data_IF_149143105202
#
_entry.id   IF_149143105202
#
_cell.length_a   1.000
_cell.length_b   1.000
_cell.length_c   1.000
_cell.angle_alpha   90.00
_cell.angle_beta   90.00
_cell.angle_gamma   90.00
#
_symmetry.space_group_name_H-M   'P 1'
#
loop_
_entity.id
_entity.type
_entity.pdbx_description
1 polymer ?
#
# COMPACT_ATOMS: atom_id res chain seq x y z
N UNK A 1 12.10 -4.48 -2.26
CA UNK A 1 11.08 -5.48 -3.09
C UNK A 1 12.26 -7.00 -3.75
N UNK A 2 13.16 -6.52 -4.66
CA UNK A 2 13.95 -7.18 -5.16
C UNK A 2 14.72 -8.44 -4.27
N UNK A 3 15.14 -7.94 -3.29
CA UNK A 3 15.60 -8.66 -1.89
C UNK A 3 14.87 -10.05 -1.84
N UNK A 4 13.77 -9.61 -1.34
CA UNK A 4 12.59 -10.52 -1.13
C UNK A 4 11.82 -11.38 -2.34
N UNK A 5 12.16 -10.71 -3.46
CA UNK A 5 12.39 -11.75 -4.96
C UNK A 5 12.95 -13.09 -5.10
N UNK A 6 14.18 -12.55 -4.36
CA UNK A 6 15.22 -13.81 -4.41
C UNK A 6 15.41 -14.51 -3.63
N UNK A 7 15.22 -14.28 -2.09
CA UNK A 7 15.09 -15.27 -0.91
C UNK A 7 13.57 -15.75 -0.55
N UNK A 8 12.45 -15.72 -0.98
CA UNK A 8 11.53 -15.82 -0.35
C UNK A 8 10.49 -16.67 -1.28
N UNK A 9 10.33 -17.91 -0.98
CA UNK A 9 9.45 -19.14 -1.60
C UNK A 9 8.12 -18.60 -1.91
N UNK A 10 7.13 -18.97 -2.97
CA UNK A 10 6.09 -18.59 -3.64
C UNK A 10 4.87 -18.79 -2.02
N UNK A 11 5.07 -19.81 -1.61
CA UNK A 11 3.92 -19.91 -0.33
C UNK A 11 4.34 -19.05 1.25
N UNK A 12 5.45 -18.25 1.11
CA UNK A 12 5.72 -17.07 1.70
C UNK A 12 5.55 -15.94 1.57
N UNK A 13 5.56 -15.76 0.49
CA UNK A 13 5.46 -14.25 -0.24
C UNK A 13 4.27 -13.44 0.46
N UNK A 14 3.51 -13.97 0.68
CA UNK A 14 2.17 -13.21 1.25
C UNK A 14 2.52 -12.67 2.73
N UNK A 15 2.77 -12.92 3.51
CA UNK A 15 3.44 -13.42 4.70
C UNK A 15 5.07 -12.09 4.63
N UNK A 16 5.65 -12.11 3.69
CA UNK A 16 6.93 -11.08 3.60
C UNK A 16 6.28 -9.93 2.89
N UNK A 17 5.42 -9.72 2.35
CA UNK A 17 4.95 -8.27 2.17
C UNK A 17 4.14 -8.18 3.10
N UNK A 18 2.96 -8.54 3.53
CA UNK A 18 2.19 -8.50 4.81
C UNK A 18 3.13 -8.28 6.04
N UNK A 19 4.55 -8.15 6.18
CA UNK A 19 5.79 -7.61 6.78
C UNK A 19 5.91 -6.36 6.91
N UNK A 20 6.21 -6.53 6.04
CA UNK A 20 7.15 -4.96 4.97
C UNK A 20 6.14 -3.79 4.81
N UNK A 21 5.04 -4.17 4.07
CA UNK A 21 3.92 -3.35 4.29
C UNK A 21 2.52 -3.01 5.26
N UNK A 22 2.66 -4.26 6.18
CA UNK A 22 1.81 -3.89 7.69
C UNK A 22 2.86 -3.09 8.60
N UNK A 23 4.08 -2.63 8.27
CA UNK A 23 5.25 -1.14 8.73
C UNK A 23 4.18 -0.03 8.25
N UNK A 24 3.43 0.03 7.25
CA UNK A 24 2.81 1.17 6.98
C UNK A 24 1.81 1.92 8.02
N UNK A 25 0.66 0.84 8.16
CA UNK A 25 0.05 0.66 8.88
C UNK A 25 -0.02 1.35 10.13
N UNK A 26 1.21 0.35 10.63
CA UNK A 26 1.57 0.60 12.24
C UNK A 26 2.60 2.05 12.24
N UNK A 27 3.42 2.66 10.93
CA UNK A 27 3.48 3.94 11.26
C UNK A 27 2.13 4.92 11.33
N UNK A 28 1.34 4.52 10.64
CA UNK A 28 0.31 5.39 10.30
C UNK A 28 -0.48 6.04 11.86
N UNK A 29 -0.46 4.25 12.49
CA UNK A 29 -1.09 4.68 13.95
C UNK A 29 -0.31 5.56 14.88
N UNK A 30 1.35 5.09 14.80
CA UNK A 30 2.54 5.58 15.80
C UNK A 30 2.37 7.03 15.20
N UNK A 31 2.28 7.47 13.97
CA UNK A 31 2.12 9.22 13.44
C UNK A 31 0.58 9.53 14.23
N UNK A 32 -0.67 9.19 14.09
CA UNK A 32 -2.18 9.30 14.51
C UNK A 32 -1.51 9.42 15.86
N UNK A 33 -1.06 8.31 17.24
CA UNK A 33 -0.87 8.65 18.30
C UNK A 33 -0.18 9.89 18.76
N UNK A 34 1.34 9.61 17.76
CA UNK A 34 2.03 10.52 18.89
C UNK A 34 2.02 12.09 18.37
N UNK A 35 1.46 12.43 17.27
CA UNK A 35 1.23 13.81 16.77
C UNK A 35 0.12 14.72 17.62
N UNK A 36 -0.75 14.32 18.17
CA UNK A 36 -1.72 15.00 18.78
C UNK A 36 -0.62 15.71 20.17
N UNK A 37 -0.58 15.00 21.41
CA UNK A 37 -0.02 15.54 22.44
C UNK A 37 1.42 16.17 22.18
N UNK A 38 2.07 15.81 20.93
CA UNK A 38 3.19 16.82 20.38
C UNK A 38 2.98 18.23 20.17
N UNK A 39 1.68 17.80 19.27
CA UNK A 39 1.55 19.56 19.04
C UNK A 39 0.59 20.19 20.22
N UNK A 40 0.11 19.60 20.79
CA UNK A 40 -0.76 20.42 22.50
C UNK A 40 0.31 20.91 23.17
N UNK A 41 1.84 20.19 23.64
CA UNK A 41 2.55 20.86 23.89
C UNK A 41 4.10 21.69 23.61
N UNK A 42 3.95 21.54 22.10
CA UNK A 42 5.24 21.81 21.47
C UNK A 42 5.45 22.43 20.59
N UNK A 43 3.93 22.89 19.74
CA UNK A 43 3.23 23.35 18.91
C UNK A 43 3.46 22.62 17.46
N UNK A 44 2.58 22.85 16.39
CA UNK A 44 2.95 22.20 15.24
C UNK A 44 3.78 21.98 14.52
N UNK A 45 4.97 22.82 14.79
CA UNK A 45 6.18 22.68 13.97
C UNK A 45 7.11 21.47 14.55
N UNK A 46 6.95 21.20 15.78
CA UNK A 46 7.98 20.03 16.53
C UNK A 46 7.17 19.14 16.06
N UNK A 47 6.13 18.53 15.57
CA UNK A 47 6.22 17.30 14.98
C UNK A 47 7.02 17.12 13.90
N UNK A 48 7.56 18.00 12.85
CA UNK A 48 8.12 18.01 11.41
C UNK A 48 9.90 17.53 12.18
N UNK A 49 9.94 18.63 12.97
CA UNK A 49 11.53 17.87 13.43
C UNK A 49 12.13 16.82 14.21
N UNK A 50 10.63 16.19 15.22
CA UNK A 50 10.64 15.25 15.85
C UNK A 50 10.87 13.73 14.38
N UNK A 51 9.76 13.96 13.56
CA UNK A 51 9.62 12.81 12.23
C UNK A 51 11.02 12.69 11.69
N UNK A 52 11.23 14.19 11.43
CA UNK A 52 12.74 14.03 10.54
C UNK A 52 14.04 14.19 11.48
N UNK A 53 14.03 14.12 12.49
CA UNK A 53 15.12 13.26 13.38
C UNK A 53 15.19 12.02 13.39
N UNK A 54 13.98 11.06 13.71
CA UNK A 54 13.29 10.11 13.75
C UNK A 54 14.08 9.44 12.02
N UNK A 55 14.00 10.14 10.98
CA UNK A 55 14.28 9.73 9.24
C UNK A 55 15.98 9.53 9.30
N UNK A 56 16.56 11.11 9.96
CA UNK A 56 17.80 10.60 9.79
C UNK A 56 18.88 9.83 10.61
N UNK A 57 17.86 9.47 11.93
CA UNK A 57 18.78 8.51 12.47
C UNK A 57 18.36 6.89 11.97
N UNK A 58 17.23 6.69 11.36
CA UNK A 58 17.12 5.61 10.59
C UNK A 58 18.36 5.60 9.59
N UNK A 59 18.37 6.54 8.42
CA UNK A 59 19.32 6.73 7.54
C UNK A 59 20.43 6.17 8.21
N UNK A 60 21.50 7.04 9.37
CA UNK A 60 22.53 6.11 9.75
C UNK A 60 22.69 5.16 10.62
N UNK A 61 21.24 4.93 11.39
CA UNK A 61 21.17 3.19 11.47
C UNK A 61 21.43 2.26 10.51
N UNK A 62 20.99 2.54 9.06
CA UNK A 62 21.23 1.36 8.13
C UNK A 62 22.28 1.52 7.53
N UNK A 63 22.86 2.56 7.83
CA UNK A 63 24.68 3.14 6.94
C UNK A 63 25.18 1.91 8.40
N UNK A 64 25.37 2.21 9.35
CA UNK A 64 25.86 1.37 10.34
C UNK A 64 25.73 -0.16 9.82
N UNK A 65 24.72 -0.93 10.17
CA UNK A 65 24.03 -2.18 9.82
C UNK A 65 25.07 -2.67 8.27
N UNK A 66 24.55 -2.15 7.27
CA UNK A 66 25.36 -2.09 5.38
C UNK A 66 26.79 -2.01 5.89
N UNK A 67 26.90 -1.20 6.13
CA UNK A 67 28.78 -1.57 6.90
C UNK A 67 29.45 -2.63 7.83
N UNK A 68 28.36 -3.39 8.77
CA UNK A 68 28.80 -4.55 9.64
C UNK A 68 29.04 -5.51 8.79
N UNK A 69 27.97 -5.75 7.87
CA UNK A 69 27.70 -6.86 7.22
C UNK A 69 28.66 -7.12 6.14
N UNK A 70 29.41 -5.52 5.72
CA UNK A 70 30.26 -5.70 4.59
C UNK A 70 31.78 -6.35 5.68
N UNK A 71 32.03 -5.54 6.64
CA UNK A 71 32.98 -6.10 7.15
C UNK A 71 32.94 -7.29 7.98
N UNK A 72 31.72 -8.31 8.34
CA UNK A 72 31.52 -9.11 8.55
C UNK A 72 32.38 -10.44 7.70
N UNK A 73 31.48 -9.94 6.09
CA UNK A 73 32.36 -10.65 4.90
C UNK A 73 33.54 -10.64 4.84
N UNK A 74 34.43 -9.30 4.66
CA UNK A 74 35.60 -9.27 5.00
C UNK A 74 36.70 -9.70 5.76
N UNK A 75 36.14 -10.12 7.11
CA UNK A 75 36.63 -10.70 8.36
C UNK A 75 37.10 -12.57 7.79
N UNK A 76 36.85 -12.66 6.87
CA UNK A 76 37.13 -14.02 6.05
C UNK A 76 38.02 -13.65 5.10
N UNK A 77 38.26 -12.97 4.67
CA UNK A 77 39.60 -12.29 3.74
C UNK A 77 40.10 -11.42 3.65
N UNK A 78 41.51 -11.52 4.73
CA UNK A 78 42.63 -10.88 5.02
C UNK A 78 43.27 -10.34 3.71
N UNK A 79 43.11 -9.23 2.63
CA UNK A 79 43.88 -8.64 1.94
C UNK A 79 43.61 -7.22 1.97
N UNK A 80 44.98 -6.60 1.90
CA UNK A 80 44.90 -5.00 1.69
C UNK A 80 44.60 -4.04 0.71
N UNK A 81 43.39 -3.88 0.64
CA UNK A 81 42.87 -3.09 -1.09
C UNK A 81 41.78 -2.13 -1.02
N UNK A 82 41.30 -2.42 0.01
CA UNK A 82 39.35 -2.32 0.14
C UNK A 82 38.93 -0.78 0.07
N UNK A 83 39.93 0.06 0.17
CA UNK A 83 39.50 1.66 0.37
C UNK A 83 39.33 1.90 -0.91
N UNK A 84 39.79 1.29 -2.00
CA UNK A 84 39.45 1.88 -3.62
C UNK A 84 38.48 1.46 -4.17
N UNK A 85 37.63 0.42 -3.77
CA UNK A 85 36.38 -0.10 -4.31
C UNK A 85 35.14 -0.01 -3.94
N UNK A 86 34.72 0.71 -2.68
CA UNK A 86 33.55 1.83 -2.68
C UNK A 86 33.00 2.71 -4.24
N UNK A 87 34.23 3.30 -4.64
CA UNK A 87 33.61 4.22 -5.61
C UNK A 87 33.51 3.70 -6.57
N UNK A 88 34.29 2.29 -7.17
CA UNK A 88 34.68 2.03 -8.40
C UNK A 88 32.78 1.09 -8.43
N UNK A 89 32.72 0.49 -7.25
CA UNK A 89 31.40 -0.21 -6.65
C UNK A 89 30.13 0.56 -6.74
N UNK A 90 30.04 1.60 -6.88
CA UNK A 90 29.08 2.70 -6.98
C UNK A 90 28.93 3.06 -8.29
N UNK A 91 29.54 3.21 -9.05
CA UNK A 91 30.43 3.86 -10.32
C UNK A 91 29.23 2.81 -11.33
N UNK A 92 29.97 1.22 -11.03
CA UNK A 92 30.12 0.38 -11.54
C UNK A 92 28.20 -0.37 -11.58
N UNK A 93 27.67 0.00 -10.18
CA UNK A 93 26.81 -0.07 -9.96
C UNK A 93 25.48 0.54 -10.80
N UNK A 94 25.76 2.05 -10.54
CA UNK A 94 24.79 2.98 -11.92
C UNK A 94 25.24 2.71 -12.73
N UNK A 95 25.97 2.07 -13.38
CA UNK A 95 26.30 1.73 -15.11
C UNK A 95 25.27 0.23 -15.56
N UNK A 96 25.88 -0.39 -14.58
CA UNK A 96 24.96 -1.79 -14.53
C UNK A 96 23.12 -1.56 -14.47
N UNK A 97 23.09 -0.48 -13.37
CA UNK A 97 21.51 0.07 -13.43
C UNK A 97 21.08 0.70 -14.90
N UNK A 98 22.07 1.90 -15.16
CA UNK A 98 21.73 2.04 -16.47
C UNK A 98 21.76 0.82 -17.66
N UNK A 99 22.18 -0.07 -18.10
CA UNK A 99 22.19 -0.88 -18.67
C UNK A 99 20.74 -1.85 -18.76
N UNK A 100 21.03 -1.93 -17.39
CA UNK A 100 19.88 -2.58 -16.85
C UNK A 100 18.19 -1.94 -17.26
N UNK A 101 18.23 -0.95 -17.15
CA UNK A 101 17.35 0.29 -17.86
C UNK A 101 16.83 0.33 -19.39
N UNK A 102 17.96 -0.12 -19.84
CA UNK A 102 18.11 -0.46 -21.45
C UNK A 102 17.52 -1.45 -22.47
N UNK A 103 17.57 -2.29 -21.35
CA UNK A 103 17.13 -3.90 -21.78
C UNK A 103 15.77 -4.00 -21.20
N UNK A 104 15.04 -3.12 -20.75
CA UNK A 104 13.28 -3.20 -20.31
C UNK A 104 12.83 -3.24 -21.25
N UNK A 105 11.97 -4.14 -21.22
CA UNK A 105 10.76 -4.49 -22.63
C UNK A 105 9.67 -3.74 -22.50
N UNK A 106 9.50 -2.43 -22.11
CA UNK A 106 8.45 -0.99 -21.82
C UNK A 106 7.28 -1.53 -23.11
N UNK A 107 7.57 -1.41 -23.84
CA UNK A 107 6.42 -2.35 -25.00
C UNK A 107 6.20 -2.95 -24.64
N UNK A 108 6.28 -4.23 -24.23
CA UNK A 108 5.42 -5.74 -24.05
C UNK A 108 4.53 -5.28 -22.68
N UNK A 109 5.04 -4.50 -21.42
CA UNK A 109 4.91 -4.26 -20.46
C UNK A 109 2.99 -3.28 -20.99
N UNK A 110 3.38 -2.27 -21.67
CA UNK A 110 2.06 -1.45 -22.09
C UNK A 110 1.32 -2.58 -23.12
N UNK A 111 1.43 -3.68 -23.39
CA UNK A 111 0.59 -4.28 -24.39
C UNK A 111 -0.18 -5.58 -23.46
N UNK A 112 0.32 -5.35 -22.05
CA UNK A 112 -0.16 -6.49 -21.11
C UNK A 112 -1.68 -6.17 -20.74
N UNK A 113 -2.89 -6.58 -20.80
CA UNK A 113 -3.82 -6.44 -20.50
C UNK A 113 -3.97 -6.27 -18.73
N UNK A 114 -3.07 -7.74 -17.98
CA UNK A 114 -2.91 -7.71 -16.96
C UNK A 114 -2.21 -6.47 -15.97
N UNK A 115 -1.04 -6.36 -16.99
CA UNK A 115 -0.48 -4.88 -16.29
C UNK A 115 -1.17 -3.81 -16.23
N UNK A 116 -2.22 -3.51 -17.38
CA UNK A 116 -3.06 -1.87 -17.59
C UNK A 116 -4.48 -2.72 -16.17
N UNK A 117 -4.57 -3.85 -16.19
CA UNK A 117 -5.73 -4.13 -14.90
C UNK A 117 -4.73 -3.59 -13.33
N UNK A 118 -4.02 -4.17 -13.00
CA UNK A 118 -3.16 -3.72 -12.05
C UNK A 118 -2.90 -2.34 -11.57
N UNK A 119 -2.70 -1.70 -12.95
CA UNK A 119 -2.42 0.29 -12.61
C UNK A 119 -3.95 0.49 -12.60
N UNK A 120 -5.06 0.31 -12.97
CA UNK A 120 -6.46 0.41 -12.76
C UNK A 120 -6.78 0.08 -11.10
N UNK A 121 -6.47 -1.21 -10.44
CA UNK A 121 -6.58 -1.52 -9.51
C UNK A 121 -6.42 -0.51 -8.43
N UNK A 122 -4.22 -0.47 -8.45
CA UNK A 122 -3.19 0.68 -7.75
C UNK A 122 -4.60 1.54 -7.66
N UNK A 123 -4.54 2.61 -8.96
CA UNK A 123 -5.37 3.81 -8.98
C UNK A 123 -6.67 3.55 -7.88
N UNK A 124 -7.87 2.79 -8.23
CA UNK A 124 -8.74 2.66 -7.67
C UNK A 124 -8.74 2.63 -5.74
N UNK A 125 -7.41 1.08 -5.87
CA UNK A 125 -7.54 1.17 -4.01
C UNK A 125 -7.48 2.41 -3.40
N UNK A 126 -6.23 3.20 -4.06
CA UNK A 126 -5.12 4.47 -3.74
C UNK A 126 -5.97 5.78 -3.50
N UNK A 127 -7.14 5.75 -4.15
CA UNK A 127 -8.51 6.46 -4.11
C UNK A 127 -8.93 6.16 -3.46
N UNK A 128 -9.47 4.90 -2.92
CA UNK A 128 -10.66 5.00 -1.54
C UNK A 128 -9.33 5.20 -0.14
N UNK A 129 -7.92 4.69 0.05
CA UNK A 129 -7.28 5.03 0.93
C UNK A 129 -7.04 6.54 1.56
N UNK A 130 -6.72 6.75 0.36
CA UNK A 130 -6.33 8.42 0.80
C UNK A 130 -7.62 9.40 0.64
N UNK A 131 -8.57 9.42 0.34
CA UNK A 131 -9.85 10.15 0.55
C UNK A 131 -9.90 9.80 1.76
N UNK A 132 -10.36 8.59 2.52
CA UNK A 132 -10.75 8.15 3.81
C UNK A 132 -9.83 8.79 4.66
N UNK A 133 -8.02 8.61 4.56
CA UNK A 133 -7.02 8.75 5.22
C UNK A 133 -7.34 10.66 5.49
N UNK A 134 -7.48 11.21 4.34
CA UNK A 134 -7.55 12.75 5.07
C UNK A 134 -9.05 13.35 5.03
N UNK A 135 -10.37 12.57 4.98
CA UNK A 135 -11.57 13.19 4.88
C UNK A 135 -12.49 12.23 6.43
N UNK A 136 -12.09 11.32 6.67
CA UNK A 136 -12.52 10.04 7.76
C UNK A 136 -12.43 10.96 9.31
N UNK A 137 -11.73 11.89 9.27
CA UNK A 137 -12.02 12.33 10.60
C UNK A 137 -12.55 13.33 10.77
N UNK A 138 -12.97 14.44 9.49
CA UNK A 138 -13.89 15.38 9.44
C UNK A 138 -15.33 14.48 8.76
N UNK A 139 -15.38 13.72 8.38
CA UNK A 139 -16.44 12.98 8.55
C UNK A 139 -17.44 12.43 9.79
N UNK A 140 -16.24 11.89 10.57
CA UNK A 140 -16.87 11.78 11.70
C UNK A 140 -16.99 13.15 12.94
N UNK A 141 -16.34 13.89 12.47
CA UNK A 141 -16.70 15.18 13.18
C UNK A 141 -18.26 15.47 12.84
N UNK A 142 -18.26 15.69 11.93
CA UNK A 142 -19.56 16.84 11.48
C UNK A 142 -20.71 15.76 11.12
N UNK A 143 -20.69 14.13 10.44
CA UNK A 143 -21.61 13.55 10.87
C UNK A 143 -22.38 13.14 11.75
N UNK A 144 -21.25 12.33 12.53
CA UNK A 144 -21.57 11.85 14.01
C UNK A 144 -21.61 12.13 14.95
N UNK A 145 -20.95 14.09 15.17
CA UNK A 145 -21.48 15.19 16.09
C UNK A 145 -20.52 14.67 17.07
N UNK A 146 -19.42 13.63 16.80
CA UNK A 146 -18.26 13.74 17.87
C UNK A 146 -17.16 14.75 17.85
N UNK A 147 -16.44 14.69 19.22
CA UNK A 147 -15.83 16.10 19.06
C UNK A 147 -14.87 15.83 18.55
N UNK A 148 -14.16 16.54 17.88
CA UNK A 148 -12.65 16.64 17.42
C UNK A 148 -11.62 15.64 17.26
N UNK A 149 -11.54 15.56 18.84
CA UNK A 149 -10.32 14.76 20.17
C UNK A 149 -11.05 13.65 19.89
N UNK A 150 -12.22 13.51 19.89
CA UNK A 150 -12.83 11.68 19.75
C UNK A 150 -13.08 11.64 18.37
N UNK A 151 -13.10 12.35 17.50
CA UNK A 151 -13.01 12.01 15.77
C UNK A 151 -11.50 11.72 15.61
N UNK A 152 -10.80 12.48 15.65
CA UNK A 152 -9.40 11.50 15.52
C UNK A 152 -8.69 10.60 16.45
N UNK A 153 -9.31 10.47 17.63
CA UNK A 153 -9.03 8.98 18.03
C UNK A 153 -9.61 7.94 17.43
N UNK A 154 -11.03 8.06 16.60
CA UNK A 154 -11.38 6.79 16.41
C UNK A 154 -10.96 7.04 14.90
N UNK A 155 -10.66 7.75 14.16
CA UNK A 155 -10.19 7.45 12.99
C UNK A 155 -8.85 6.82 12.99
N UNK A 156 -8.27 6.36 14.28
CA UNK A 156 -7.31 5.32 14.23
C UNK A 156 -7.51 4.08 14.55
N UNK A 157 -8.65 3.68 14.30
CA UNK A 157 -9.21 2.22 14.30
C UNK A 157 -9.03 1.23 13.41
N UNK A 158 -9.40 2.22 12.15
CA UNK A 158 -9.42 1.20 10.76
C UNK A 158 -7.57 1.24 10.59
N UNK A 159 -7.13 2.13 10.65
CA UNK A 159 -5.46 1.63 10.25
C UNK A 159 -4.71 0.49 11.51
N UNK A 160 -5.09 0.91 12.25
CA UNK A 160 -5.09 -0.38 13.89
C UNK A 160 -5.88 -1.68 13.25
N UNK A 161 -6.62 -1.73 12.83
CA UNK A 161 -7.82 -2.73 12.83
C UNK A 161 -6.99 -3.67 11.05
N UNK A 162 -6.44 -2.71 10.28
CA UNK A 162 -5.95 -3.15 9.30
C UNK A 162 -4.45 -4.41 9.74
N UNK A 163 -3.52 -3.70 10.88
CA UNK A 163 -2.76 -4.01 11.03
C UNK A 163 -2.45 -5.69 11.48
N UNK A 164 -3.66 -5.94 11.83
CA UNK A 164 -4.00 -7.70 12.67
C UNK A 164 -4.53 -7.95 11.43
N UNK A 165 -5.67 -7.58 9.97
CA UNK A 165 -6.01 -7.82 9.34
C UNK A 165 -5.23 -8.43 8.33
N UNK A 166 -4.33 -7.71 8.04
CA UNK A 166 -2.91 -7.70 7.41
C UNK A 166 -2.75 -9.39 7.66
N UNK A 167 -2.39 -9.73 8.96
CA UNK A 167 -1.83 -11.44 9.07
C UNK A 167 -2.52 -12.12 8.61
N UNK A 168 -4.06 -11.89 9.06
CA UNK A 168 -4.84 -12.87 8.66
C UNK A 168 -5.04 -13.00 7.27
N UNK A 169 -5.14 -11.75 6.23
CA UNK A 169 -5.20 -12.08 4.94
C UNK A 169 -3.96 -12.57 4.09
N UNK A 170 -2.84 -12.73 4.80
CA UNK A 170 -1.53 -13.32 4.42
C UNK A 170 -1.85 -14.60 4.69
N UNK A 171 -2.21 -15.14 5.69
CA UNK A 171 -2.08 -16.31 6.01
C UNK A 171 -3.33 -17.33 5.17
N UNK A 172 -4.28 -16.99 5.38
CA UNK A 172 -5.20 -16.99 3.94
C UNK A 172 -5.37 -17.18 3.08
N UNK A 173 -4.17 -16.25 2.58
CA UNK A 173 -3.83 -16.47 0.77
C UNK A 173 -2.82 -17.60 1.20
N UNK A 174 -1.80 -17.33 1.65
CA UNK A 174 -0.82 -18.94 1.89
C UNK A 174 -1.59 -20.42 2.17
N UNK A 175 -2.46 -20.25 2.72
CA UNK A 175 -3.53 -21.37 2.65
C UNK A 175 -4.08 -21.97 1.92
N UNK A 176 -4.92 -21.32 0.75
CA UNK A 176 -5.18 -21.31 -0.31
C UNK A 176 -4.36 -22.22 -1.08
N UNK A 177 -3.22 -21.04 -1.35
CA UNK A 177 -2.47 -21.40 -2.53
C UNK A 177 -1.54 -23.14 -2.09
N UNK A 178 -1.37 -23.02 -0.58
CA UNK A 178 -0.63 -24.33 0.08
C UNK A 178 -1.81 -25.41 -0.49
N UNK A 179 -3.13 -25.32 -0.58
CA UNK A 179 -4.25 -26.11 -0.72
C UNK A 179 -4.09 -26.85 -2.24
N UNK A 180 -3.58 -26.06 -2.94
CA UNK A 180 -3.48 -26.54 -4.45
C UNK A 180 -4.52 -25.18 -5.24
N UNK A 181 -5.06 -23.99 -4.79
CA UNK A 181 -5.34 -23.35 -5.28
C UNK A 181 -4.97 -22.07 -6.35
N UNK A 182 -5.15 -21.75 -7.80
CA UNK A 182 -4.34 -21.76 -8.04
C UNK A 182 -4.17 -20.38 -8.32
N UNK A 183 -2.66 -19.86 -8.21
CA UNK A 183 -2.71 -18.63 -7.47
C UNK A 183 -2.92 -17.32 -7.91
N UNK A 184 -3.76 -17.37 -9.15
CA UNK A 184 -4.34 -16.01 -9.88
C UNK A 184 -5.77 -16.38 -9.25
N UNK A 185 -6.24 -16.92 -8.75
CA UNK A 185 -7.55 -16.94 -8.46
C UNK A 185 -7.68 -16.70 -7.03
N UNK A 186 -5.97 -17.28 -6.15
CA UNK A 186 -6.14 -16.61 -4.79
C UNK A 186 -6.24 -14.90 -4.85
N UNK A 187 -5.16 -14.66 -5.48
CA UNK A 187 -5.35 -13.00 -6.06
C UNK A 187 -6.22 -12.24 -6.05
N UNK A 188 -7.45 -12.63 -7.07
CA UNK A 188 -8.75 -12.71 -7.41
C UNK A 188 -9.18 -12.52 -6.26
N UNK A 189 -9.80 -13.68 -5.48
CA UNK A 189 -10.55 -13.42 -4.50
C UNK A 189 -9.64 -12.64 -3.13
N UNK A 190 -9.03 -12.12 -3.00
CA UNK A 190 -8.15 -11.73 -2.07
C UNK A 190 -8.13 -9.66 -2.46
N UNK A 191 -8.04 -9.63 -3.78
CA UNK A 191 -8.67 -8.19 -4.22
C UNK A 191 -9.97 -7.71 -4.19
N UNK A 192 -10.90 -9.17 -4.43
CA UNK A 192 -12.24 -8.93 -4.19
C UNK A 192 -12.77 -8.27 -3.20
N UNK A 193 -12.49 -8.99 -2.10
CA UNK A 193 -12.61 -8.86 -0.94
C UNK A 193 -12.15 -7.65 -0.42
N UNK A 194 -10.51 -7.11 -0.56
CA UNK A 194 -10.14 -5.63 -0.64
C UNK A 194 -11.22 -4.99 -0.92
N UNK A 195 -11.80 -4.46 -2.10
CA UNK A 195 -12.85 -4.07 -2.89
C UNK A 195 -14.13 -4.00 -2.46
N UNK A 196 -14.80 -5.03 -2.42
CA UNK A 196 -15.90 -5.06 -2.15
C UNK A 196 -16.49 -4.83 -0.92
N UNK A 197 -15.71 -5.34 0.32
CA UNK A 197 -15.38 -4.84 1.63
C UNK A 197 -16.06 -3.11 1.77
N UNK A 198 -14.91 -2.44 1.59
CA UNK A 198 -15.21 -0.88 1.61
C UNK A 198 -16.57 -0.42 0.97
N UNK A 199 -16.65 -0.75 0.11
CA UNK A 199 -17.63 -0.92 -0.90
C UNK A 199 -19.21 -1.00 -0.42
N UNK A 200 -19.29 -2.13 -0.04
CA UNK A 200 -20.27 -2.86 0.90
C UNK A 200 -20.67 -1.81 2.09
N UNK A 201 -19.60 -1.28 2.92
CA UNK A 201 -19.93 -0.76 3.92
C UNK A 201 -19.91 0.52 3.75
N UNK A 202 -19.60 1.34 2.43
CA UNK A 202 -19.60 2.84 2.57
C UNK A 202 -21.25 2.59 2.02
N UNK A 203 -21.47 1.78 1.61
CA UNK A 203 -23.18 2.35 0.29
C UNK A 203 -24.02 1.82 2.19
N UNK A 204 -23.36 0.69 3.20
CA UNK A 204 -24.59 0.92 4.41
C UNK A 204 -24.26 1.79 5.18
N UNK A 205 -23.32 2.79 5.19
CA UNK A 205 -22.87 3.59 5.72
C UNK A 205 -23.97 5.47 5.35
N UNK A 206 -23.94 5.13 3.68
CA UNK A 206 -24.62 6.33 2.53
C UNK A 206 -26.16 6.43 3.00
N UNK A 207 -26.45 4.70 3.76
CA UNK A 207 -27.96 4.40 3.80
C UNK A 207 -28.41 5.04 5.30
N UNK A 208 -29.55 6.17 5.06
CA UNK A 208 -29.97 6.55 6.14
C UNK A 208 -31.07 5.33 7.17
N UNK A 209 -29.64 4.28 8.20
CA UNK A 209 -30.26 2.94 8.34
C UNK A 209 -31.14 3.28 10.10
N UNK A 210 -30.74 4.62 10.21
CA UNK A 210 -30.76 4.64 11.82
C UNK A 210 -30.06 4.44 12.98
N UNK A 211 -28.80 4.35 12.38
CA UNK A 211 -27.95 3.44 12.82
C UNK A 211 -26.59 4.40 14.39
N UNK A 212 -26.58 4.23 14.98
CA UNK A 212 -25.90 5.12 16.20
C UNK A 212 -24.83 5.23 15.70
N UNK A 213 -23.87 6.25 15.78
CA UNK A 213 -22.14 7.04 15.63
C UNK A 213 -21.52 5.67 15.49
N UNK A 214 -21.22 5.17 16.83
CA UNK A 214 -20.03 3.93 17.34
C UNK A 214 -20.89 2.78 15.56
N UNK A 215 -22.35 2.46 15.60
CA UNK A 215 -22.26 1.18 14.74
C UNK A 215 -21.37 1.58 12.96
N UNK A 216 -21.63 2.54 12.85
CA UNK A 216 -21.25 3.28 11.89
C UNK A 216 -19.39 3.17 11.61
N UNK A 217 -19.18 4.13 12.56
CA UNK A 217 -17.41 3.83 13.15
C UNK A 217 -16.89 2.25 12.77
N UNK A 218 -17.78 0.59 13.03
CA UNK A 218 -17.40 0.11 13.53
C UNK A 218 -17.29 -0.93 12.27
N UNK A 219 -18.59 -0.04 11.40
CA UNK A 219 -18.71 -0.61 10.07
C UNK A 219 -17.84 -0.78 9.22
N UNK A 220 -17.07 0.71 8.76
CA UNK A 220 -16.24 1.57 8.17
C UNK A 220 -14.90 1.10 8.56
N UNK A 221 -15.13 1.11 9.65
CA UNK A 221 -13.23 0.39 10.26
C UNK A 221 -13.45 -1.33 9.78
N UNK A 222 -14.73 -1.93 9.63
CA UNK A 222 -14.17 -3.55 9.42
C UNK A 222 -14.03 -3.54 7.82
N UNK A 223 -15.17 -2.56 7.07
CA UNK A 223 -14.43 -2.44 5.52
C UNK A 223 -13.38 -2.54 5.21
N UNK A 224 -12.40 -1.06 5.72
CA UNK A 224 -11.37 -0.18 5.71
C UNK A 224 -10.31 -1.46 6.30
N UNK A 225 -10.50 -2.19 7.22
CA UNK A 225 -9.83 -3.23 7.68
C UNK A 225 -9.60 -4.68 6.44
N UNK A 226 -10.69 -4.78 5.92
CA UNK A 226 -10.80 -5.72 5.25
C UNK A 226 -10.20 -5.60 3.75
N UNK A 227 -9.62 -3.99 3.49
CA UNK A 227 -9.09 -3.28 2.43
C UNK A 227 -7.53 -3.82 1.66
N UNK A 228 -7.40 -4.22 3.26
CA UNK A 228 -5.55 -5.11 3.43
C UNK A 228 -5.23 -6.47 2.50
N UNK A 229 -6.45 -6.90 2.33
CA UNK A 229 -5.96 -7.97 1.69
C UNK A 229 -5.98 -7.60 0.60
N UNK A 230 -5.73 -6.77 -0.28
CA UNK A 230 -5.13 -5.99 -1.16
C UNK A 230 -3.33 -6.01 -1.27
N UNK A 231 -2.90 -6.36 -0.16
CA UNK A 231 -1.52 -6.52 0.14
C UNK A 231 -1.12 -7.96 -0.24
N UNK A 232 -2.49 -9.25 -0.03
CA UNK A 232 -1.91 -10.17 -0.88
C UNK A 232 -2.90 -10.64 -2.05
N UNK A 233 -3.34 -9.60 -2.67
CA UNK A 233 -3.78 -9.31 -3.69
C UNK A 233 -2.90 -8.98 -4.99
N UNK A 234 -3.20 -7.18 -5.28
CA UNK A 234 -2.21 -6.43 -5.88
C UNK A 234 -0.36 -6.67 -6.01
N UNK A 235 -0.40 -6.76 -4.52
CA UNK A 235 1.37 -5.95 -4.60
C UNK A 235 1.84 -7.96 -4.47
N UNK A 236 1.21 -8.69 -3.88
CA UNK A 236 2.27 -10.08 -4.75
C UNK A 236 1.68 -10.66 -6.10
N UNK A 237 0.63 -9.91 -6.37
CA UNK A 237 0.61 -10.04 -8.08
C UNK A 237 1.87 -9.82 -9.14
N UNK A 238 2.66 -8.25 -8.33
CA UNK A 238 3.87 -8.07 -9.13
C UNK A 238 4.98 -9.20 -9.15
N UNK A 239 4.83 -9.53 -8.25
CA UNK A 239 6.00 -10.53 -7.83
C UNK A 239 6.04 -12.05 -8.69
N UNK A 240 4.37 -12.15 -9.02
CA UNK A 240 3.94 -13.63 -9.40
C UNK A 240 3.84 -13.63 -11.00
N UNK A 241 3.58 -12.51 -11.31
CA UNK A 241 3.59 -12.22 -12.86
C UNK A 241 5.34 -11.95 -13.44
N UNK A 242 6.17 -10.90 -12.65
CA UNK A 242 7.32 -11.32 -13.01
C UNK A 242 7.70 -10.91 -12.03
N UNK A 243 9.04 -11.93 -11.43
CA UNK A 243 9.94 -11.74 -10.24
C UNK A 243 11.17 -11.13 -10.80
N UNK A 244 11.65 -10.93 -11.76
CA UNK A 244 12.81 -10.04 -12.64
C UNK A 244 12.02 -8.69 -12.92
N UNK A 245 10.95 -8.10 -13.03
CA UNK A 245 10.57 -6.64 -13.53
C UNK A 245 9.96 -6.48 -12.20
N UNK A 246 9.43 -7.10 -11.17
CA UNK A 246 8.55 -7.03 -9.83
C UNK A 246 8.44 -5.44 -9.43
N UNK A 247 9.69 -5.22 -9.19
CA UNK A 247 9.65 -3.89 -8.52
C UNK A 247 9.62 -2.75 -9.69
N UNK A 248 9.68 -2.42 -10.76
CA UNK A 248 9.39 -1.55 -12.13
C UNK A 248 7.92 -1.70 -12.31
N UNK A 249 7.24 -2.43 -12.20
CA UNK A 249 5.91 -3.17 -12.19
C UNK A 249 5.24 -2.37 -11.35
N UNK A 250 5.80 -2.50 -9.88
CA UNK A 250 5.17 -1.89 -8.86
C UNK A 250 5.05 -0.04 -9.08
N UNK A 251 6.47 -0.14 -9.29
CA UNK A 251 6.79 1.58 -9.55
C UNK A 251 5.59 2.59 -10.57
N UNK A 252 5.41 1.49 -11.59
CA UNK A 252 4.55 1.74 -12.66
C UNK A 252 3.08 2.04 -11.43
N UNK A 253 2.95 1.17 -11.20
CA UNK A 253 1.31 1.12 -10.52
C UNK A 253 1.57 2.47 -9.58
N UNK A 254 2.30 2.10 -8.74
CA UNK A 254 2.62 3.33 -7.60
C UNK A 254 2.38 4.67 -7.96
N UNK A 255 3.45 4.65 -9.23
CA UNK A 255 3.02 6.16 -9.75
C UNK A 255 1.73 6.50 -10.18
N UNK A 256 0.66 5.65 -10.43
CA UNK A 256 -0.47 6.08 -10.83
C UNK A 256 -1.50 5.85 -9.68
N UNK A 257 -0.95 5.25 -8.75
CA UNK A 257 -1.32 4.96 -7.35
C UNK A 257 -1.59 6.09 -6.57
N UNK A 258 -0.25 7.22 -6.65
CA UNK A 258 -0.31 8.65 -6.27
C UNK A 258 -1.57 9.53 -6.65
N UNK A 259 -1.73 9.57 -8.08
CA UNK A 259 -2.63 10.47 -8.15
C UNK A 259 -4.09 10.72 -7.44
N UNK A 260 -4.76 9.63 -7.15
CA UNK A 260 -5.62 10.24 -6.18
C UNK A 260 -5.80 10.86 -4.97
N UNK A 261 -4.08 10.74 -4.58
CA UNK A 261 -3.94 11.43 -3.26
C UNK A 261 -4.37 12.94 -3.18
N UNK A 262 -3.49 13.32 -4.64
CA UNK A 262 -4.00 14.56 -4.98
C UNK A 262 -5.39 15.01 -5.74
N UNK A 263 -5.79 13.99 -6.54
CA UNK A 263 -7.13 14.55 -7.21
C UNK A 263 -8.22 14.30 -6.51
N UNK A 264 -8.37 13.09 -5.89
CA UNK A 264 -9.69 12.49 -5.13
C UNK A 264 -9.17 13.04 -3.74
N UNK A 265 -8.49 13.81 -3.19
CA UNK A 265 -9.12 14.33 -1.86
C UNK A 265 -9.08 15.80 -1.83
N UNK A 266 -8.72 16.56 -3.34
CA UNK A 266 -9.12 18.04 -4.03
C UNK A 266 -10.78 17.76 -4.38
N UNK A 267 -11.37 16.70 -4.87
CA UNK A 267 -12.23 16.64 -5.65
C UNK A 267 -13.45 16.47 -4.47
N UNK A 268 -13.04 15.30 -3.65
CA UNK A 268 -14.09 15.33 -2.35
C UNK A 268 -14.09 16.42 -1.77
N UNK A 269 -13.13 17.34 -1.87
CA UNK A 269 -13.28 18.85 -0.91
C UNK A 269 -14.23 19.50 -1.41
N UNK A 270 -14.49 19.66 -3.32
CA UNK A 270 -15.11 20.58 -3.95
C UNK A 270 -16.46 20.01 -4.29
N UNK A 271 -16.98 18.86 -3.95
CA UNK A 271 -17.85 17.64 -4.02
C UNK A 271 -18.49 18.06 -2.44
N UNK A 272 -17.54 18.16 -1.42
CA UNK A 272 -18.18 18.68 -0.44
C UNK A 272 -18.84 19.85 -0.46
N UNK A 273 -17.97 20.94 -0.63
CA UNK A 273 -18.42 22.27 -0.82
C UNK A 273 -19.87 22.48 -1.19
N UNK A 274 -19.84 21.38 -2.80
CA UNK A 274 -20.87 21.87 -4.05
C UNK A 274 -22.32 20.82 -3.26
N UNK A 275 -22.31 19.65 -2.50
CA UNK A 275 -23.41 18.98 -2.36
C UNK A 275 -23.94 18.93 -0.84
N UNK A 276 -23.20 19.38 -0.15
CA UNK A 276 -23.19 18.97 1.62
C UNK A 276 -23.11 17.59 1.60
N UNK A 277 -23.43 16.15 1.23
CA UNK A 277 -23.35 15.39 1.15
C UNK A 277 -22.20 14.49 1.25
N UNK A 278 -21.84 13.84 2.41
CA UNK A 278 -20.83 12.85 2.73
C UNK A 278 -21.07 11.54 1.72
N UNK A 279 -21.81 11.11 1.58
CA UNK A 279 -22.70 9.92 0.62
C UNK A 279 -22.09 10.04 -0.86
N UNK A 280 -22.51 11.63 -1.51
CA UNK A 280 -22.21 11.85 -2.63
C UNK A 280 -20.79 12.38 -3.01
N UNK A 281 -20.28 13.15 -1.65
CA UNK A 281 -18.34 13.38 -2.27
C UNK A 281 -17.55 12.48 -1.84
N UNK A 282 -17.45 11.52 -0.28
CA UNK A 282 -16.81 10.74 0.01
C UNK A 282 -16.72 9.39 -0.81
N UNK A 283 -18.53 8.76 -0.29
CA UNK A 283 -18.39 7.38 -0.58
C UNK A 283 -18.66 7.13 -1.76
N UNK A 284 -19.51 7.45 -2.58
CA UNK A 284 -19.50 7.56 -4.29
C UNK A 284 -18.76 7.17 -5.12
N UNK A 285 -17.63 8.46 -4.92
CA UNK A 285 -16.66 8.03 -6.02
C UNK A 285 -15.97 7.07 -5.63
N UNK A 286 -15.59 6.73 -4.32
CA UNK A 286 -15.35 5.66 -3.61
C UNK A 286 -15.49 4.15 -4.03
N UNK A 287 -16.55 4.57 -4.02
CA UNK A 287 -17.86 2.94 -4.51
C UNK A 287 -17.95 2.68 -5.56
N UNK A 288 -17.59 4.07 -6.32
CA UNK A 288 -17.54 3.38 -8.28
C UNK A 288 -16.38 2.96 -8.54
N UNK A 289 -14.97 3.61 -8.06
CA UNK A 289 -14.06 2.55 -8.12
C UNK A 289 -13.15 1.97 -7.81
N UNK A 290 -14.26 1.39 -6.29
CA UNK A 290 -14.23 -0.24 -5.94
C UNK A 290 -14.67 -1.31 -6.58
N UNK A 291 -15.98 -0.82 -7.28
CA UNK A 291 -16.72 -1.62 -7.90
C UNK A 291 -16.05 -1.73 -9.88
N UNK A 292 -15.91 -1.14 -10.22
CA UNK A 292 -15.25 -0.88 -11.55
C UNK A 292 -14.09 -1.46 -11.40
N UNK A 293 -13.13 -1.36 -9.98
CA UNK A 293 -11.35 -1.69 -9.80
C UNK A 293 -11.92 -3.24 -9.95
N UNK A 294 -12.46 -3.88 -9.14
CA UNK A 294 -13.69 -5.42 -8.82
C UNK A 294 -13.25 -5.56 -10.37
N UNK A 295 -14.59 -5.38 -11.03
CA UNK A 295 -15.03 -5.81 -12.39
C UNK A 295 -13.43 -5.56 -13.82
N UNK A 296 -12.81 -4.40 -13.56
CA UNK A 296 -11.52 -4.94 -14.42
C UNK A 296 -10.41 -6.07 -13.76
N UNK A 297 -10.10 -6.03 -12.44
CA UNK A 297 -9.26 -7.16 -11.95
C UNK A 297 -10.06 -8.52 -12.28
N UNK A 298 -10.96 -9.13 -12.12
CA UNK A 298 -11.61 -10.18 -12.35
C UNK A 298 -12.32 -10.51 -13.70
N UNK A 299 -12.00 -9.95 -14.85
CA UNK A 299 -11.95 -9.90 -15.88
C UNK A 299 -10.46 -9.93 -16.29
N UNK A 300 -9.57 -9.14 -16.22
CA UNK A 300 -8.26 -9.17 -16.71
C UNK A 300 -7.53 -9.31 -16.29
N UNK A 301 -6.92 -9.61 -14.69
CA UNK A 301 -5.90 -9.71 -13.99
C UNK A 301 -5.60 -11.23 -13.80
N UNK A 302 -3.94 -11.15 -13.88
CA UNK A 302 -3.41 -12.41 -14.09
C UNK A 302 -1.72 -12.72 -13.02
N UNK A 303 -2.19 -13.79 -12.27
CA UNK A 303 -0.65 -13.81 -11.63
C UNK A 303 0.07 -15.27 -11.91
N UNK A 304 -0.22 -15.18 -13.28
CA UNK A 304 0.57 -16.44 -14.13
C UNK A 304 2.08 -15.64 -14.51
N UNK A 305 3.28 -16.48 -14.70
CA UNK A 305 4.39 -15.84 -14.77
C UNK A 305 4.13 -15.41 -16.37
N UNK A 306 4.69 -14.25 -16.34
CA UNK A 306 4.76 -13.40 -17.73
C UNK A 306 6.49 -13.19 -18.29
N UNK A 307 6.49 -13.78 -19.26
CA UNK A 307 7.79 -13.75 -20.09
C UNK A 307 7.54 -12.33 -20.73
N UNK A 308 8.27 -10.82 -20.97
CA UNK A 308 7.96 -9.64 -21.39
C UNK A 308 9.62 -10.01 -22.05
N UNK A 309 9.62 -10.21 -23.46
CA UNK A 309 10.54 -10.10 -24.30
C UNK A 309 10.68 -8.83 -25.42
N UNK A 310 11.82 -8.26 -25.66
CA UNK A 310 11.43 -7.52 -26.99
C UNK A 310 11.25 -8.27 -27.87
N UNK A 311 10.03 -7.41 -28.84
CA UNK A 311 9.80 -8.25 -29.87
C UNK A 311 10.73 -7.01 -30.79
N UNK A 312 11.56 -7.57 -30.93
CA UNK A 312 12.37 -6.66 -32.18
C UNK A 312 11.75 -6.02 -33.34
#
# INVERSE_FOLDING_TARGET
>A
MEAMCRLIPLEERSRAVAFVFGGLSVGSVMGLLLAPPVIQSLGWESVFYLFGFLGVAWFLGFQVLEGGEAQLHAGSLSLPGVQRTTIQSQKSSLKELNSSFKDVPWKSFFRSPAVWAMIYAHFCGSWGHYTCLSWLPTYFSEELNLNLTEAAWVSILPPLASVFMTNIAAQLADNLIARGVETTTVRKICQSIAFLSPAICMTLSSLDLGLPPWEIVSILTGGLALSSFALSGLYCTHQDMSPEYASILLGITNTVGAIPGIVGVALTGYLLDSTHSWSISLFAPSIFFYLTGTFIWLAFASSKPQSFSEEN
#
